data_IF_344916567600
#
_entry.id   IF_344916567600
#
_cell.length_a   1.000
_cell.length_b   1.000
_cell.length_c   1.000
_cell.angle_alpha   90.00
_cell.angle_beta   90.00
_cell.angle_gamma   90.00
#
_symmetry.space_group_name_H-M   'P 1'
#
loop_
_entity.id
_entity.type
_entity.pdbx_description
1 polymer ?
#
# COMPACT_ATOMS: atom_id res chain seq x y z
N UNK A 1 10.97 27.81 -7.98
CA UNK A 1 11.40 26.18 -7.66
C UNK A 1 10.45 25.72 -8.75
N UNK A 2 10.81 24.56 -9.32
CA UNK A 2 10.01 23.82 -9.91
C UNK A 2 9.79 22.09 -9.58
N UNK A 3 8.63 21.42 -9.84
CA UNK A 3 8.48 20.44 -9.63
C UNK A 3 8.51 19.34 -11.36
N UNK A 4 8.83 18.29 -11.70
CA UNK A 4 8.79 17.60 -12.61
C UNK A 4 7.82 15.86 -12.21
N UNK A 5 7.55 15.28 -13.10
CA UNK A 5 6.76 14.69 -13.00
C UNK A 5 7.39 13.51 -13.75
N UNK A 6 7.74 12.46 -13.41
CA UNK A 6 8.54 11.02 -14.43
C UNK A 6 7.26 10.14 -13.93
N UNK A 7 6.55 9.57 -13.35
CA UNK A 7 5.61 8.81 -12.77
C UNK A 7 4.51 9.48 -11.96
N UNK A 8 3.49 8.55 -11.33
CA UNK A 8 2.11 8.55 -10.28
C UNK A 8 1.86 9.56 -11.04
N UNK A 9 1.20 10.25 -11.76
CA UNK A 9 0.17 11.12 -12.60
C UNK A 9 -0.72 10.63 -13.57
N UNK A 10 -1.84 10.71 -13.65
CA UNK A 10 -2.89 10.27 -14.23
C UNK A 10 -2.52 8.60 -14.59
N UNK A 11 -2.02 8.37 -13.55
CA UNK A 11 -2.22 6.94 -13.01
C UNK A 11 -1.86 5.97 -11.50
N UNK A 12 -2.48 5.08 -11.33
CA UNK A 12 -1.73 4.83 -9.81
C UNK A 12 -0.24 3.72 -10.28
N UNK A 13 0.54 3.64 -9.33
CA UNK A 13 1.78 3.09 -9.11
C UNK A 13 2.86 4.07 -9.71
N UNK A 14 4.04 3.66 -9.94
CA UNK A 14 5.74 4.22 -10.48
C UNK A 14 5.24 5.41 -9.82
N UNK A 15 5.42 6.27 -8.53
CA UNK A 15 5.57 7.75 -7.81
C UNK A 15 6.77 8.09 -8.53
N UNK A 16 6.98 9.03 -8.92
CA UNK A 16 8.55 9.32 -8.62
C UNK A 16 8.36 10.80 -9.05
N UNK A 17 8.71 11.76 -8.37
CA UNK A 17 8.67 13.57 -8.43
C UNK A 17 10.25 14.09 -8.31
N UNK A 18 10.23 14.58 -9.08
CA UNK A 18 11.55 15.56 -8.32
C UNK A 18 11.12 16.97 -8.36
N UNK A 19 11.52 17.40 -7.28
CA UNK A 19 11.69 18.88 -6.79
C UNK A 19 13.33 19.49 -6.81
N UNK A 20 12.83 20.61 -7.88
CA UNK A 20 14.01 21.17 -8.33
C UNK A 20 14.45 22.45 -7.15
N UNK A 21 15.38 22.96 -6.39
CA UNK A 21 15.44 24.48 -5.47
C UNK A 21 16.50 24.81 -5.31
N UNK A 22 16.92 25.89 -5.09
CA UNK A 22 18.17 26.22 -4.94
C UNK A 22 19.32 25.26 -5.48
N UNK A 23 19.46 25.08 -6.84
CA UNK A 23 20.56 24.63 -7.61
C UNK A 23 20.32 22.78 -6.89
N UNK A 24 19.45 22.20 -6.07
CA UNK A 24 19.26 21.09 -5.31
C UNK A 24 18.13 20.08 -6.26
N UNK A 25 18.01 19.08 -6.24
CA UNK A 25 17.20 17.91 -6.77
C UNK A 25 17.08 16.94 -5.98
N UNK A 26 15.78 16.80 -5.09
CA UNK A 26 14.79 16.38 -4.15
C UNK A 26 14.19 15.42 -5.12
N UNK A 27 14.16 13.85 -5.01
CA UNK A 27 13.02 13.27 -5.92
C UNK A 27 12.20 12.58 -4.45
N UNK A 28 11.10 12.80 -4.28
CA UNK A 28 9.81 12.14 -3.79
C UNK A 28 9.38 10.47 -4.25
N UNK A 29 9.62 9.52 -3.47
CA UNK A 29 9.19 8.28 -4.22
C UNK A 29 10.15 8.18 -5.38
N UNK A 30 10.25 6.54 -5.71
CA UNK A 30 11.19 6.29 -6.62
C UNK A 30 10.07 4.51 -6.94
N UNK A 31 9.08 4.62 -7.46
CA UNK A 31 8.35 3.00 -7.83
C UNK A 31 8.29 2.96 -8.89
N UNK A 32 7.75 1.53 -9.11
CA UNK A 32 7.36 0.25 -9.61
C UNK A 32 6.05 0.42 -10.28
N UNK A 33 5.47 0.46 -11.43
CA UNK A 33 3.89 0.17 -11.59
C UNK A 33 4.21 -1.49 -11.11
N UNK A 34 2.72 -2.06 -10.60
CA UNK A 34 2.80 -3.63 -10.61
C UNK A 34 1.60 -3.87 -11.40
N UNK A 35 2.45 -5.06 -12.45
CA UNK A 35 1.17 -5.29 -13.73
C UNK A 35 1.74 -3.89 -14.80
N UNK A 36 0.71 -4.17 -15.75
CA UNK A 36 1.37 -3.63 -17.49
C UNK A 36 2.61 -3.70 -18.07
N UNK A 37 2.56 -3.59 -18.93
CA UNK A 37 3.98 -3.76 -20.05
C UNK A 37 5.27 -3.51 -19.62
N UNK A 38 6.02 -4.05 -19.55
CA UNK A 38 7.70 -4.26 -19.59
C UNK A 38 8.41 -2.56 -19.44
N UNK A 39 7.52 -1.78 -20.84
CA UNK A 39 8.33 -0.47 -20.37
C UNK A 39 7.52 0.62 -20.29
N UNK A 40 6.50 0.08 -19.61
CA UNK A 40 5.85 1.36 -18.51
C UNK A 40 5.65 1.11 -17.32
N UNK A 41 6.62 0.21 -16.84
CA UNK A 41 6.87 -0.26 -15.40
C UNK A 41 7.42 1.20 -14.71
N UNK A 42 8.62 1.18 -15.30
CA UNK A 42 9.86 2.32 -14.59
C UNK A 42 9.29 3.71 -15.11
N UNK A 43 9.57 4.48 -13.92
CA UNK A 43 9.77 5.87 -14.27
C UNK A 43 10.19 6.11 -15.16
N UNK A 44 9.52 7.49 -16.00
CA UNK A 44 10.41 8.17 -16.88
C UNK A 44 11.84 9.39 -16.54
N UNK A 45 11.88 8.71 -15.42
CA UNK A 45 13.22 9.27 -15.38
C UNK A 45 14.39 8.98 -15.62
N UNK A 46 15.44 9.51 -16.55
CA UNK A 46 16.60 8.89 -17.30
C UNK A 46 17.97 8.64 -16.11
N UNK A 47 18.02 6.96 -15.98
CA UNK A 47 18.78 6.32 -15.05
C UNK A 47 20.25 6.89 -15.14
N UNK A 48 20.75 7.53 -16.25
CA UNK A 48 21.84 8.46 -16.34
C UNK A 48 22.11 9.34 -15.26
N UNK A 49 20.71 9.89 -15.08
CA UNK A 49 20.68 11.36 -14.07
C UNK A 49 21.12 10.92 -12.60
N UNK A 50 20.73 9.31 -12.01
CA UNK A 50 20.97 9.66 -10.94
C UNK A 50 21.94 9.51 -10.02
N UNK A 51 22.94 10.39 -10.45
CA UNK A 51 23.94 11.09 -9.89
C UNK A 51 23.35 12.61 -9.48
N UNK A 52 22.77 12.87 -10.31
CA UNK A 52 22.34 14.24 -10.15
C UNK A 52 21.06 14.34 -9.17
N UNK A 53 20.75 13.34 -8.68
CA UNK A 53 19.53 13.33 -7.29
C UNK A 53 20.52 13.72 -6.36
N UNK A 54 20.05 14.60 -5.22
CA UNK A 54 21.09 15.04 -3.86
C UNK A 54 20.61 14.29 -2.94
N UNK A 55 18.99 13.70 -2.83
CA UNK A 55 18.75 12.97 -1.72
C UNK A 55 16.97 12.63 -2.63
N UNK A 56 16.42 11.00 -1.91
CA UNK A 56 15.71 10.61 -2.16
C UNK A 56 14.35 10.73 -0.99
N UNK A 57 12.95 11.27 -0.64
CA UNK A 57 12.24 11.01 0.16
C UNK A 57 11.56 10.25 0.18
N UNK A 58 11.56 8.86 1.07
CA UNK A 58 10.52 7.43 0.78
C UNK A 58 9.55 7.60 1.53
N UNK A 59 8.08 7.87 1.34
CA UNK A 59 6.92 7.85 1.86
C UNK A 59 6.19 6.94 2.45
N UNK A 60 6.31 5.88 1.92
CA UNK A 60 6.14 4.36 2.38
C UNK A 60 6.72 3.31 1.63
N UNK A 61 6.57 2.08 2.35
CA UNK A 61 7.06 0.98 1.40
C UNK A 61 6.66 0.38 0.35
N UNK A 62 5.70 0.41 -0.42
CA UNK A 62 5.08 -0.24 -1.28
C UNK A 62 6.02 -0.20 -2.71
N UNK A 63 6.06 -1.28 -3.19
CA UNK A 63 7.11 -1.14 -4.36
C UNK A 63 6.61 -0.20 -5.39
N UNK A 64 5.63 0.34 -5.91
CA UNK A 64 5.33 1.29 -6.52
C UNK A 64 5.68 3.14 -6.23
N UNK A 65 6.04 2.82 -4.88
CA UNK A 65 6.97 3.98 -3.87
C UNK A 65 8.36 3.82 -3.86
N UNK A 66 9.16 2.95 -4.21
CA UNK A 66 10.33 2.39 -3.76
C UNK A 66 11.11 1.62 -4.57
N UNK A 67 10.00 0.95 -5.48
CA UNK A 67 10.90 -0.44 -6.36
C UNK A 67 11.94 -0.05 -7.55
N UNK A 68 12.17 1.00 -7.59
CA UNK A 68 13.07 1.56 -8.44
C UNK A 68 14.07 2.13 -8.00
N UNK A 69 14.61 2.18 -6.61
CA UNK A 69 15.68 2.76 -5.40
C UNK A 69 16.96 1.80 -5.73
N UNK A 70 16.72 0.53 -6.03
CA UNK A 70 18.41 -0.37 -6.38
C UNK A 70 18.39 -0.29 -7.51
N UNK A 71 17.79 0.51 -8.35
CA UNK A 71 18.28 0.61 -9.88
C UNK A 71 19.35 2.21 -10.15
N UNK A 72 18.72 3.25 -9.04
CA UNK A 72 18.72 4.39 -8.92
C UNK A 72 20.63 4.46 -8.28
N UNK A 73 20.61 3.52 -7.07
CA UNK A 73 21.57 2.95 -6.51
C UNK A 73 22.46 2.26 -7.36
N UNK A 74 22.36 1.18 -7.90
CA UNK A 74 23.10 0.40 -9.34
C UNK A 74 23.85 1.59 -10.53
N UNK A 75 23.13 2.53 -10.73
CA UNK A 75 23.33 4.02 -11.92
C UNK A 75 24.05 4.75 -11.15
N UNK A 76 24.32 5.27 -9.84
CA UNK A 76 25.35 6.24 -9.41
C UNK A 76 24.57 7.40 -8.86
N UNK A 77 23.50 6.67 -7.76
CA UNK A 77 23.10 7.55 -6.55
C UNK A 77 23.96 6.94 -5.35
N UNK A 78 24.39 8.30 -4.66
CA UNK A 78 24.96 8.66 -3.92
C UNK A 78 24.72 9.19 -2.62
N UNK A 79 23.19 9.60 -3.14
CA UNK A 79 22.79 10.59 -1.95
C UNK A 79 21.79 9.98 -0.36
N UNK A 80 21.37 10.44 0.14
CA UNK A 80 20.76 10.44 1.18
C UNK A 80 19.28 9.90 1.01
N UNK A 81 18.70 9.04 1.29
CA UNK A 81 17.29 8.25 1.14
C UNK A 81 16.80 8.26 2.92
N UNK A 82 15.94 9.74 2.68
CA UNK A 82 15.00 9.81 3.98
C UNK A 82 14.00 8.86 4.05
N UNK A 83 13.54 8.05 5.38
CA UNK A 83 12.41 6.98 5.28
C UNK A 83 11.98 7.17 6.91
N UNK A 84 11.29 6.51 7.13
CA UNK A 84 11.06 5.91 8.63
C UNK A 84 11.55 4.70 9.04
N UNK A 85 11.54 4.54 10.06
CA UNK A 85 12.18 3.34 10.45
C UNK A 85 11.32 2.03 10.17
N UNK A 86 10.05 2.00 10.25
CA UNK A 86 9.41 0.87 9.77
C UNK A 86 9.11 0.95 8.30
N UNK A 87 9.10 1.83 7.67
CA UNK A 87 9.50 2.02 6.11
C UNK A 87 10.32 1.45 5.45
N UNK A 88 11.56 1.96 6.17
CA UNK A 88 12.98 0.96 5.71
C UNK A 88 13.06 -0.46 5.88
N UNK A 89 12.20 -1.30 7.15
CA UNK A 89 12.50 -2.54 7.54
C UNK A 89 11.51 -3.11 6.34
N UNK A 90 10.20 -2.41 6.20
CA UNK A 90 9.14 -3.22 4.86
C UNK A 90 9.61 -3.08 3.54
N UNK A 91 10.39 -1.84 3.38
CA UNK A 91 10.59 -2.12 1.59
C UNK A 91 12.30 -3.07 1.84
N UNK A 92 12.88 -3.20 2.57
CA UNK A 92 13.99 -4.31 2.29
C UNK A 92 13.67 -5.65 2.22
N UNK A 93 12.42 -6.06 3.03
CA UNK A 93 11.34 -7.18 2.67
C UNK A 93 10.42 -7.12 1.28
N UNK A 94 10.43 -6.02 0.71
CA UNK A 94 9.39 -6.06 -0.39
C UNK A 94 10.28 -6.19 -1.26
N UNK A 95 11.87 -5.15 -1.49
CA UNK A 95 12.68 -5.26 -3.05
C UNK A 95 13.12 -6.62 -2.84
N UNK A 96 13.61 -6.86 -1.67
CA UNK A 96 14.17 -8.82 -1.79
C UNK A 96 12.96 -9.57 -2.67
N UNK A 97 11.60 -9.44 -1.86
CA UNK A 97 10.77 -10.60 -2.96
C UNK A 97 10.51 -10.29 -4.19
N UNK A 98 10.61 -8.88 -4.42
CA UNK A 98 10.52 -8.37 -6.18
C UNK A 98 11.54 -8.66 -6.78
N UNK A 99 13.08 -8.91 -6.17
CA UNK A 99 14.41 -9.33 -6.75
C UNK A 99 13.97 -11.02 -7.15
N UNK A 100 13.23 -11.87 -5.87
CA UNK A 100 13.32 -13.06 -6.26
C UNK A 100 12.09 -13.77 -7.08
N UNK A 101 11.00 -13.15 -7.18
CA UNK A 101 10.29 -13.15 -8.38
C UNK A 101 10.83 -12.68 -9.65
N UNK A 102 11.78 -11.78 -9.62
CA UNK A 102 12.41 -11.57 -11.40
C UNK A 102 13.42 -11.93 -11.52
N UNK A 103 13.86 -13.08 -10.72
CA UNK A 103 15.23 -14.16 -10.98
C UNK A 103 14.02 -15.13 -11.65
N UNK A 104 13.10 -15.57 -10.64
CA UNK A 104 12.51 -16.70 -11.19
C UNK A 104 11.72 -16.66 -12.26
N UNK A 105 10.96 -15.49 -12.49
CA UNK A 105 10.81 -15.29 -13.85
C UNK A 105 11.80 -15.19 -14.99
N UNK A 106 13.40 -15.16 -14.89
CA UNK A 106 14.48 -14.96 -15.64
C UNK A 106 14.24 -13.45 -16.41
N UNK A 107 13.55 -12.27 -15.42
CA UNK A 107 13.93 -10.58 -15.70
C UNK A 107 15.29 -10.33 -15.39
N UNK A 108 15.75 -9.15 -16.44
CA UNK A 108 16.82 -8.85 -16.00
C UNK A 108 16.03 -7.66 -14.89
N UNK A 109 17.08 -7.14 -13.22
CA UNK A 109 16.21 -6.84 -12.34
C UNK A 109 17.44 -6.20 -11.70
N UNK A 110 17.41 -5.83 -10.61
CA UNK A 110 18.40 -5.48 -9.32
C UNK A 110 18.75 -6.68 -8.47
N UNK A 111 19.91 -6.85 -8.47
CA UNK A 111 20.51 -7.91 -7.56
C UNK A 111 20.21 -7.78 -5.98
N UNK A 112 20.69 -8.81 -5.04
CA UNK A 112 20.35 -8.35 -3.71
C UNK A 112 21.30 -7.83 -3.29
N UNK A 113 22.71 -7.40 -3.27
CA UNK A 113 23.93 -6.59 -3.82
C UNK A 113 23.42 -4.79 -3.93
N UNK A 114 22.75 -4.93 -4.87
CA UNK A 114 21.58 -3.56 -4.95
C UNK A 114 20.77 -2.95 -4.20
N UNK A 115 19.99 -4.05 -3.54
CA UNK A 115 19.68 -3.74 -2.52
C UNK A 115 20.02 -3.21 -1.14
N UNK A 116 21.52 -4.03 -0.60
CA UNK A 116 22.04 -3.59 0.26
C UNK A 116 22.52 -2.63 0.10
N UNK A 117 23.52 -2.15 -1.01
CA UNK A 117 23.56 -0.58 -0.96
C UNK A 117 22.48 0.30 -0.87
N UNK A 118 21.14 -0.05 -1.57
CA UNK A 118 20.17 0.88 -1.41
C UNK A 118 19.72 1.18 0.06
N UNK A 119 20.02 0.16 0.64
CA UNK A 119 19.62 -0.12 2.61
C UNK A 119 20.68 0.81 3.32
N UNK A 120 21.81 0.81 2.99
CA UNK A 120 23.26 1.59 3.59
C UNK A 120 23.00 3.17 3.45
N UNK A 121 22.19 3.53 1.94
CA UNK A 121 22.05 5.11 1.62
C UNK A 121 20.62 5.36 3.07
N UNK A 122 20.08 4.65 3.37
CA UNK A 122 18.65 5.10 4.53
C UNK A 122 19.36 5.63 5.34
N UNK A 123 18.41 6.85 5.80
CA UNK A 123 18.68 8.02 6.57
C UNK A 123 17.02 7.42 7.18
N UNK A 124 17.06 6.99 8.93
CA UNK A 124 15.86 7.04 9.24
C UNK A 124 15.37 8.59 9.94
N UNK A 125 14.37 8.51 9.54
CA UNK A 125 13.51 9.71 10.62
C UNK A 125 12.56 9.92 11.69
N UNK A 126 12.16 10.13 12.65
CA UNK A 126 10.81 9.82 13.68
C UNK A 126 9.42 10.96 12.73
N UNK A 127 8.90 10.11 13.08
CA UNK A 127 7.51 11.45 12.61
C UNK A 127 7.45 12.57 13.66
N UNK A 128 6.83 13.49 13.36
CA UNK A 128 6.89 15.17 13.76
C UNK A 128 8.26 15.66 14.35
N UNK A 129 9.41 14.87 13.96
CA UNK A 129 10.90 15.19 14.11
C UNK A 129 11.12 16.06 12.88
N UNK A 130 10.75 17.84 13.26
CA UNK A 130 11.75 18.72 12.19
C UNK A 130 13.27 18.56 11.78
N UNK A 131 13.80 18.31 10.87
CA UNK A 131 14.51 18.02 10.46
C UNK A 131 15.31 18.26 8.98
N UNK A 132 16.78 19.20 9.26
CA UNK A 132 17.31 19.69 8.23
C UNK A 132 18.07 18.50 7.74
N UNK A 133 17.59 17.93 6.37
CA UNK A 133 17.94 16.89 5.11
C UNK A 133 18.91 18.01 4.30
N UNK A 134 19.13 18.90 3.95
CA UNK A 134 20.03 19.78 3.47
C UNK A 134 19.79 21.49 3.87
N UNK A 135 20.76 22.33 3.96
CA UNK A 135 20.84 23.63 3.90
C UNK A 135 19.69 24.61 3.08
N UNK A 136 18.79 25.19 4.20
CA UNK A 136 17.64 25.74 4.33
C UNK A 136 16.40 24.85 3.41
N UNK A 137 16.45 23.20 3.74
CA UNK A 137 15.73 22.41 3.24
C UNK A 137 15.31 21.71 4.92
N UNK A 138 13.84 21.87 5.30
CA UNK A 138 13.66 21.15 6.46
C UNK A 138 12.57 20.05 5.85
N UNK A 139 12.47 18.59 6.69
CA UNK A 139 11.30 17.64 5.85
C UNK A 139 11.19 17.30 7.45
N UNK A 140 9.81 17.36 7.76
CA UNK A 140 8.57 16.48 8.68
C UNK A 140 8.30 15.60 8.40
N UNK A 141 8.32 14.18 8.75
CA UNK A 141 7.11 13.04 7.95
C UNK A 141 5.92 13.03 9.30
N UNK A 142 4.78 13.26 8.65
CA UNK A 142 3.18 13.11 9.38
C UNK A 142 3.02 11.68 8.88
N UNK A 143 2.22 11.18 10.10
CA UNK A 143 1.37 9.72 9.82
C UNK A 143 0.65 10.08 8.94
N UNK A 144 0.57 9.00 7.89
CA UNK A 144 -0.68 8.94 6.64
C UNK A 144 -1.65 8.07 6.95
N UNK A 145 -1.48 7.30 7.86
CA UNK A 145 -2.57 6.09 8.20
C UNK A 145 -2.84 5.17 7.31
N UNK A 146 -2.12 4.97 6.14
CA UNK A 146 -1.67 3.69 4.62
C UNK A 146 -1.40 2.85 5.19
N UNK A 147 -0.33 2.26 5.46
CA UNK A 147 0.58 1.07 6.26
C UNK A 147 1.28 1.82 7.22
N UNK A 148 1.89 0.85 8.11
CA UNK A 148 2.67 0.66 9.31
C UNK A 148 4.17 1.39 8.32
N UNK A 149 4.65 2.88 8.85
CA UNK A 149 5.77 3.36 8.70
C UNK A 149 5.29 4.49 7.64
N UNK A 150 4.18 4.35 6.96
CA UNK A 150 3.71 5.32 6.07
C UNK A 150 3.99 6.70 6.44
N UNK A 151 4.20 7.69 5.93
CA UNK A 151 4.19 9.22 6.13
C UNK A 151 3.50 10.30 4.92
N UNK A 152 3.14 11.25 5.31
CA UNK A 152 3.21 12.30 4.42
C UNK A 152 4.52 13.05 4.40
N UNK A 153 5.33 14.25 3.73
CA UNK A 153 6.37 14.43 3.92
C UNK A 153 6.04 15.87 3.39
N UNK A 154 6.20 16.84 4.82
CA UNK A 154 6.12 18.32 5.07
C UNK A 154 7.76 18.68 4.12
N UNK A 155 7.47 19.47 3.29
CA UNK A 155 8.99 20.38 3.08
C UNK A 155 8.87 21.87 3.43
N UNK A 156 9.84 22.19 4.28
CA UNK A 156 9.77 23.83 4.39
C UNK A 156 11.00 24.06 3.44
N UNK A 157 10.86 24.96 2.34
CA UNK A 157 11.87 25.73 1.82
C UNK A 157 11.81 26.94 0.83
N UNK A 158 12.72 27.98 1.05
CA UNK A 158 11.90 29.12 0.16
C UNK A 158 10.86 29.95 0.91
N UNK A 159 11.05 29.75 2.14
CA UNK A 159 9.84 29.83 2.89
C UNK A 159 8.36 29.53 2.61
N UNK A 160 8.34 28.58 1.75
CA UNK A 160 7.08 27.84 1.49
C UNK A 160 7.30 26.25 2.39
N UNK A 161 5.89 25.86 2.47
CA UNK A 161 5.47 24.63 3.29
C UNK A 161 4.79 23.98 1.91
N UNK A 162 5.35 22.51 1.64
CA UNK A 162 5.16 21.84 0.44
C UNK A 162 4.68 20.53 1.03
N UNK A 163 3.67 19.92 0.62
CA UNK A 163 3.10 19.16 1.69
C UNK A 163 2.58 17.86 0.21
N UNK A 164 3.21 16.51 0.67
CA UNK A 164 3.15 15.55 -0.09
C UNK A 164 2.29 14.59 0.70
N UNK A 165 1.37 14.02 0.25
CA UNK A 165 0.23 13.07 1.28
C UNK A 165 0.93 12.02 1.29
N UNK A 166 1.17 11.55 -0.11
CA UNK A 166 1.40 10.10 -0.32
C UNK A 166 0.68 9.29 -0.52
N UNK A 167 0.30 8.27 -0.36
CA UNK A 167 -1.15 7.19 -0.50
C UNK A 167 -1.49 7.41 1.54
N UNK A 168 -2.69 8.13 1.61
CA UNK A 168 -3.14 7.93 2.84
C UNK A 168 -4.23 7.99 2.90
N UNK A 169 -4.61 7.59 4.58
CA UNK A 169 -5.97 7.32 5.21
C UNK A 169 -6.56 8.03 6.14
N UNK A 170 -7.49 8.45 5.84
CA UNK A 170 -8.03 9.70 6.85
C UNK A 170 -9.22 9.29 7.85
N UNK A 171 -9.11 7.98 8.14
CA UNK A 171 -10.05 6.86 9.32
C UNK A 171 -8.93 5.98 10.03
N UNK A 172 -9.10 5.68 11.07
CA UNK A 172 -8.34 4.78 12.14
C UNK A 172 -9.10 3.55 11.79
N UNK A 173 -7.65 2.45 11.80
CA UNK A 173 -7.95 1.34 10.97
C UNK A 173 -7.99 0.20 12.34
N UNK A 174 -7.21 -0.78 12.74
CA UNK A 174 -7.10 -1.75 14.05
C UNK A 174 -5.83 -1.47 14.37
N UNK A 175 -5.07 -1.08 12.82
CA UNK A 175 -3.43 -1.21 13.15
C UNK A 175 -3.49 0.17 13.68
N UNK A 176 -3.38 1.27 12.57
CA UNK A 176 -2.85 2.63 12.80
C UNK A 176 -4.14 3.57 12.63
N UNK A 177 -3.24 4.65 13.17
CA UNK A 177 -4.45 6.01 13.46
C UNK A 177 -4.48 6.16 12.20
N UNK A 178 -5.55 7.26 11.72
CA UNK A 178 -5.65 8.12 10.57
C UNK A 178 -4.62 9.08 10.10
N UNK A 179 -4.41 9.61 8.92
CA UNK A 179 -3.57 10.53 8.74
C UNK A 179 -3.70 12.19 9.72
N UNK A 180 -2.57 12.46 9.71
CA UNK A 180 -2.48 13.30 10.58
C UNK A 180 -2.74 14.91 9.81
N UNK A 181 -3.18 15.74 10.61
CA UNK A 181 -3.11 17.15 9.90
C UNK A 181 -2.22 17.97 9.65
N UNK A 182 -1.64 19.03 9.05
CA UNK A 182 -0.24 19.85 9.31
C UNK A 182 -0.76 20.72 10.18
N UNK A 183 0.00 21.03 11.03
CA UNK A 183 -0.04 22.03 11.66
C UNK A 183 0.40 23.55 11.57
N UNK A 184 0.69 23.16 10.09
CA UNK A 184 1.37 25.06 8.90
C UNK A 184 0.46 24.95 8.31
N UNK A 185 0.17 26.43 8.42
CA UNK A 185 -0.64 26.49 6.47
C UNK A 185 0.26 26.03 5.26
N UNK A 186 -0.53 24.98 4.31
CA UNK A 186 0.27 24.91 3.13
C UNK A 186 0.47 25.83 2.32
N UNK A 187 1.05 25.74 1.58
CA UNK A 187 1.11 26.98 0.35
C UNK A 187 1.17 25.84 -0.98
N UNK A 188 1.61 24.75 -0.87
CA UNK A 188 1.70 23.62 -2.16
C UNK A 188 1.45 22.47 -1.49
N UNK A 189 0.07 21.62 -1.75
CA UNK A 189 -0.45 20.37 -1.74
C UNK A 189 -0.15 19.49 -2.86
N UNK A 190 0.35 18.31 -3.04
CA UNK A 190 0.13 17.02 -3.90
C UNK A 190 -0.40 16.16 -3.43
N UNK A 191 -2.19 16.28 -3.74
CA UNK A 191 -2.33 14.90 -2.57
C UNK A 191 -2.93 13.66 -3.59
N UNK A 192 -2.96 12.52 -2.54
CA UNK A 192 -3.43 11.29 -3.56
C UNK A 192 -4.81 11.52 -4.16
N UNK A 193 -5.13 10.30 -5.24
CA UNK A 193 -6.27 10.56 -6.09
C UNK A 193 -6.62 9.49 -6.56
N UNK A 194 -6.82 8.20 -5.33
CA UNK A 194 -6.85 7.06 -6.31
C UNK A 194 -8.36 6.50 -5.92
N UNK A 195 -8.70 6.95 -4.93
CA UNK A 195 -10.54 7.19 -4.78
C UNK A 195 -11.48 8.09 -5.37
N UNK A 196 -10.93 8.54 -6.58
CA UNK A 196 -11.50 10.11 -7.05
C UNK A 196 -12.56 10.02 -7.61
N UNK A 197 -13.38 9.08 -7.81
CA UNK A 197 -14.69 9.01 -8.16
C UNK A 197 -15.97 9.12 -7.51
N UNK A 198 -16.49 9.62 -7.75
CA UNK A 198 -17.60 9.92 -6.77
C UNK A 198 -18.53 8.81 -6.27
N UNK A 199 -18.27 7.84 -6.80
CA UNK A 199 -19.02 6.23 -6.47
C UNK A 199 -17.92 5.52 -5.45
N UNK A 200 -16.87 5.86 -5.17
CA UNK A 200 -15.42 5.33 -4.52
C UNK A 200 -15.39 5.74 -3.16
N UNK A 201 -17.10 5.46 -2.61
CA UNK A 201 -17.35 5.52 -1.53
C UNK A 201 -17.11 4.10 -0.42
N UNK A 202 -16.75 3.96 0.62
CA UNK A 202 -16.18 2.61 1.29
C UNK A 202 -16.93 3.00 2.75
N UNK A 203 -17.49 1.59 3.26
CA UNK A 203 -18.21 1.21 4.51
C UNK A 203 -17.27 2.05 5.40
N UNK A 204 -17.75 2.00 6.50
CA UNK A 204 -16.89 2.07 7.67
C UNK A 204 -16.09 0.75 8.39
N UNK A 205 -15.30 0.61 9.05
CA UNK A 205 -14.37 -0.69 8.88
C UNK A 205 -15.18 -1.44 9.90
N UNK A 206 -16.54 -0.49 11.21
CA UNK A 206 -17.27 -1.51 11.92
C UNK A 206 -18.17 -2.63 10.96
N UNK A 207 -18.62 -1.81 9.51
CA UNK A 207 -19.65 -2.46 8.59
C UNK A 207 -18.69 -3.28 7.52
N UNK A 208 -17.35 -3.36 6.92
CA UNK A 208 -16.98 -4.00 6.59
C UNK A 208 -16.37 -5.28 7.35
N UNK A 209 -16.17 -4.96 8.66
CA UNK A 209 -15.61 -5.97 9.44
C UNK A 209 -16.78 -7.20 9.83
N UNK A 210 -17.95 -6.52 10.07
CA UNK A 210 -19.42 -7.57 10.17
C UNK A 210 -19.54 -7.92 8.70
N UNK A 211 -19.54 -7.43 7.55
CA UNK A 211 -19.82 -8.21 6.40
C UNK A 211 -18.82 -8.87 6.16
N UNK A 212 -17.43 -9.03 6.44
CA UNK A 212 -16.51 -10.21 6.16
C UNK A 212 -16.85 -11.57 7.14
N UNK A 213 -17.30 -11.06 8.49
CA UNK A 213 -17.73 -11.88 10.13
C UNK A 213 -18.73 -12.80 8.93
N UNK A 214 -20.11 -12.59 8.76
CA UNK A 214 -20.85 -12.91 8.30
C UNK A 214 -20.57 -13.41 7.01
N UNK A 215 -20.01 -13.14 6.07
CA UNK A 215 -19.50 -14.11 4.65
C UNK A 215 -18.71 -15.11 5.18
N UNK A 216 -17.94 -15.34 6.25
CA UNK A 216 -17.21 -16.29 6.69
C UNK A 216 -17.95 -17.21 7.54
N UNK A 217 -18.35 -16.90 7.99
CA UNK A 217 -19.65 -17.73 9.06
C UNK A 217 -20.53 -18.58 7.94
N UNK A 218 -20.82 -17.98 6.96
CA UNK A 218 -21.89 -18.62 5.79
C UNK A 218 -20.98 -19.41 4.77
N UNK A 219 -19.66 -18.91 4.72
CA UNK A 219 -19.51 -20.03 4.03
C UNK A 219 -18.75 -21.25 4.93
N UNK A 220 -18.55 -21.13 6.37
CA UNK A 220 -18.29 -22.48 7.32
C UNK A 220 -19.60 -23.19 7.85
N UNK A 221 -20.73 -22.83 7.55
CA UNK A 221 -22.18 -23.36 7.51
C UNK A 221 -22.45 -24.59 6.95
N UNK A 222 -21.62 -24.20 5.43
CA UNK A 222 -21.78 -24.87 4.14
C UNK A 222 -19.91 -26.12 4.11
N UNK A 223 -19.46 -25.77 4.90
CA UNK A 223 -18.31 -26.78 5.23
C UNK A 223 -17.19 -26.15 4.18
N UNK A 224 -17.19 -24.69 3.59
CA UNK A 224 -16.30 -24.48 2.34
C UNK A 224 -15.27 -23.89 3.35
N UNK A 225 -14.19 -23.57 2.44
CA UNK A 225 -12.79 -23.07 2.53
C UNK A 225 -13.20 -21.56 2.17
N UNK A 226 -12.34 -21.16 2.92
CA UNK A 226 -12.42 -19.24 2.57
C UNK A 226 -11.26 -19.26 1.65
N UNK A 227 -10.66 -18.33 1.24
CA UNK A 227 -9.50 -18.03 1.02
C UNK A 227 -9.45 -16.28 0.80
N UNK A 228 -8.88 -15.46 1.02
CA UNK A 228 -8.91 -13.95 1.22
C UNK A 228 -7.56 -13.72 0.67
N UNK A 229 -7.15 -12.89 -0.55
CA UNK A 229 -5.91 -12.74 -1.32
C UNK A 229 -5.75 -11.46 -0.70
N UNK A 230 -4.76 -11.53 -0.17
CA UNK A 230 -3.97 -9.74 0.87
C UNK A 230 -2.78 -9.98 0.00
N UNK A 231 -2.42 -8.04 0.57
CA UNK A 231 -1.52 -7.97 0.52
C UNK A 231 -0.60 -8.11 2.03
N UNK A 232 1.07 -8.53 1.89
CA UNK A 232 1.28 -9.18 2.61
C UNK A 232 1.47 -7.95 3.97
N UNK A 233 1.92 -6.46 3.31
CA UNK A 233 1.62 -5.33 4.65
C UNK A 233 0.59 -4.42 4.26
N UNK A 234 -0.12 -4.00 5.89
CA UNK A 234 -1.35 -3.29 5.76
C UNK A 234 -2.12 -4.11 5.86
N UNK A 235 -2.87 -4.97 4.44
CA UNK A 235 -4.20 -5.33 4.30
C UNK A 235 -4.08 -6.56 5.31
N UNK A 236 -2.87 -7.44 5.22
CA UNK A 236 -3.01 -8.86 5.20
C UNK A 236 -3.12 -8.48 7.20
N UNK A 237 -2.48 -8.07 7.84
CA UNK A 237 -2.22 -7.53 9.36
C UNK A 237 -3.73 -7.19 9.62
N UNK A 238 -4.65 -6.12 9.11
CA UNK A 238 -5.90 -5.74 9.44
C UNK A 238 -6.73 -6.64 8.69
N UNK A 239 -7.23 -7.82 8.28
CA UNK A 239 -8.52 -8.85 8.00
C UNK A 239 -7.84 -9.71 8.99
N UNK A 240 -6.43 -10.13 9.52
CA UNK A 240 -5.97 -10.86 10.64
C UNK A 240 -6.41 -10.61 12.45
N UNK A 241 -6.67 -9.38 12.19
CA UNK A 241 -6.94 -8.86 13.79
C UNK A 241 -8.62 -8.71 13.39
N UNK A 242 -9.59 -8.15 12.48
CA UNK A 242 -11.09 -8.62 12.34
C UNK A 242 -11.11 -9.89 12.63
N UNK A 243 -10.34 -11.31 11.83
CA UNK A 243 -10.98 -12.21 12.32
C UNK A 243 -10.76 -12.62 13.36
N UNK A 244 -9.29 -12.34 14.22
CA UNK A 244 -9.16 -12.64 15.74
C UNK A 244 -10.32 -12.66 16.68
N UNK A 245 -10.77 -10.68 16.54
CA UNK A 245 -11.77 -10.07 16.97
C UNK A 245 -12.75 -11.19 17.12
N UNK A 246 -13.45 -11.09 16.03
CA UNK A 246 -14.82 -11.96 15.89
C UNK A 246 -14.39 -13.67 16.70
N UNK A 247 -13.56 -13.96 16.54
CA UNK A 247 -13.10 -15.49 17.17
C UNK A 247 -12.99 -15.43 18.49
N UNK A 248 -12.38 -14.21 19.39
CA UNK A 248 -12.20 -13.87 20.51
C UNK A 248 -13.99 -13.64 20.80
N UNK A 249 -14.45 -13.46 20.82
CA UNK A 249 -15.88 -12.63 20.59
C UNK A 249 -16.99 -14.05 20.62
N UNK A 250 -16.54 -14.84 20.06
CA UNK A 250 -17.54 -16.13 20.36
C UNK A 250 -18.25 -16.05 18.69
N UNK A 251 -17.98 -15.27 18.01
CA UNK A 251 -18.95 -15.11 17.07
C UNK A 251 -18.23 -16.41 15.61
N UNK A 252 -16.87 -16.30 15.70
CA UNK A 252 -16.46 -17.36 15.00
C UNK A 252 -15.94 -18.43 15.38
N UNK A 253 -16.43 -19.19 16.20
CA UNK A 253 -16.21 -20.21 16.83
C UNK A 253 -15.19 -21.67 16.31
N UNK A 254 -14.31 -22.23 17.21
CA UNK A 254 -13.25 -22.84 16.16
C UNK A 254 -12.69 -22.81 14.95
N UNK A 255 -12.48 -21.08 14.50
CA UNK A 255 -11.96 -20.69 13.18
C UNK A 255 -10.29 -20.88 13.54
N UNK A 256 -9.48 -21.74 12.37
CA UNK A 256 -8.28 -21.75 12.31
C UNK A 256 -7.78 -20.51 11.03
N UNK A 257 -6.75 -19.09 11.54
CA UNK A 257 -6.37 -18.44 10.15
C UNK A 257 -5.17 -19.24 9.87
N UNK A 258 -5.27 -19.31 8.54
CA UNK A 258 -3.74 -19.80 8.16
C UNK A 258 -3.29 -18.40 7.28
N UNK A 259 -2.44 -18.16 7.75
CA UNK A 259 -0.85 -16.70 6.91
C UNK A 259 0.00 -17.76 6.14
N UNK A 260 -0.29 -17.24 4.72
CA UNK A 260 0.77 -17.81 3.84
C UNK A 260 1.33 -16.78 2.61
N UNK A 261 3.08 -17.35 2.35
CA UNK A 261 3.45 -15.80 1.98
C UNK A 261 4.30 -15.12 2.59
N UNK A 262 4.53 -14.28 2.62
CA UNK A 262 5.33 -12.52 3.22
C UNK A 262 4.60 -12.59 4.32
N UNK A 263 3.45 -12.60 4.33
CA UNK A 263 2.10 -11.96 5.67
C UNK A 263 3.20 -11.99 7.06
N UNK A 264 3.61 -13.59 7.22
CA UNK A 264 4.48 -14.49 8.70
C UNK A 264 5.78 -13.59 8.55
N UNK A 265 6.47 -12.98 7.85
CA UNK A 265 7.58 -11.98 7.56
C UNK A 265 7.09 -10.67 7.70
N UNK A 266 6.18 -9.92 7.44
CA UNK A 266 5.15 -8.56 7.73
C UNK A 266 4.91 -8.62 9.17
N UNK A 267 4.30 -9.56 9.93
CA UNK A 267 3.89 -9.71 11.42
C UNK A 267 5.19 -9.11 12.22
N UNK A 268 6.28 -10.06 11.84
CA UNK A 268 7.66 -10.08 12.27
C UNK A 268 8.25 -8.52 12.91
N UNK A 269 8.10 -8.18 11.10
CA UNK A 269 8.25 -6.77 10.98
C UNK A 269 7.47 -5.40 11.75
N UNK A 270 6.09 -5.86 11.61
CA UNK A 270 5.31 -5.03 12.67
C UNK A 270 4.99 -5.11 14.12
N UNK A 271 5.52 -6.51 14.78
CA UNK A 271 6.30 -6.82 16.05
C UNK A 271 6.97 -5.78 16.41
N UNK A 272 8.53 -5.68 15.82
CA UNK A 272 9.70 -5.23 15.99
C UNK A 272 9.53 -3.70 15.95
N UNK A 273 8.54 -3.11 15.21
CA UNK A 273 8.07 -1.63 15.14
C UNK A 273 6.57 -1.85 15.99
N UNK A 274 6.45 -2.13 16.93
CA UNK A 274 5.03 -2.21 17.26
C UNK A 274 4.54 -0.74 18.06
N UNK A 275 6.07 0.33 18.44
CA UNK A 275 5.69 1.57 18.71
C UNK A 275 4.79 2.68 17.76
N UNK A 276 5.14 1.93 16.15
CA UNK A 276 4.44 2.66 15.38
C UNK A 276 3.20 2.34 15.07
N UNK A 277 2.41 1.81 15.92
CA UNK A 277 1.06 0.83 15.99
C UNK A 277 0.28 1.74 16.49
N UNK A 278 -1.26 1.84 16.68
CA UNK A 278 -2.15 2.34 17.69
C UNK A 278 -1.66 1.70 18.98
N UNK A 279 -1.78 2.61 19.73
CA UNK A 279 -1.54 2.67 21.82
C UNK A 279 -2.38 1.10 22.26
N UNK A 280 -3.40 0.88 21.60
CA UNK A 280 -4.07 -0.59 21.99
C UNK A 280 -3.01 -1.65 21.83
N UNK A 281 -2.55 -2.14 20.76
CA UNK A 281 -1.61 -3.00 19.98
C UNK A 281 -0.38 -2.88 20.98
N UNK A 282 0.59 -2.11 21.02
CA UNK A 282 1.59 -2.22 22.15
C UNK A 282 0.85 -2.39 23.84
N UNK A 283 -0.08 -1.92 23.88
CA UNK A 283 -0.54 -2.03 25.62
C UNK A 283 -1.07 -3.16 25.46
N UNK A 284 -1.60 -4.52 24.53
CA UNK A 284 -1.84 -5.77 24.55
C UNK A 284 -0.48 -7.01 24.71
N UNK A 285 0.39 -6.18 23.98
CA UNK A 285 1.66 -7.14 23.72
C UNK A 285 2.44 -6.88 25.13
N UNK A 286 2.95 -5.65 25.44
CA UNK A 286 3.60 -4.95 26.69
C UNK A 286 3.31 -5.35 28.12
N UNK A 287 1.55 -4.93 27.95
CA UNK A 287 1.24 -5.13 29.58
C UNK A 287 0.06 -6.01 29.68
N UNK A 288 -0.81 -7.07 28.94
CA UNK A 288 -1.57 -8.04 28.82
C UNK A 288 -0.75 -9.25 28.18
N UNK A 289 0.33 -9.43 28.13
CA UNK A 289 1.04 -10.55 27.25
C UNK A 289 0.43 -10.77 26.16
N UNK A 290 -0.65 -10.35 25.73
CA UNK A 290 -1.43 -10.89 24.53
C UNK A 290 -0.60 -10.33 23.38
N UNK A 291 -0.36 -10.74 22.29
CA UNK A 291 0.38 -10.48 21.36
C UNK A 291 -0.61 -10.90 20.19
N UNK A 292 -0.88 -10.37 19.59
CA UNK A 292 -2.08 -10.69 18.14
C UNK A 292 -1.34 -11.17 17.06
N UNK A 293 0.11 -11.14 16.84
CA UNK A 293 0.40 -11.62 16.11
C UNK A 293 1.08 -12.69 16.26
N UNK A 294 0.99 -13.22 17.50
CA UNK A 294 1.15 -15.13 17.93
C UNK A 294 0.09 -15.02 18.53
N UNK A 295 -1.42 -14.78 17.81
CA UNK A 295 -2.41 -15.28 18.29
C UNK A 295 -2.39 -17.25 18.43
N UNK A 296 -3.21 -17.68 19.40
CA UNK A 296 -2.89 -19.51 18.57
C UNK A 296 -4.22 -19.66 17.83
N UNK A 297 -5.25 -18.81 16.95
CA UNK A 297 -5.75 -18.75 16.18
C UNK A 297 -5.59 -18.71 15.01
N UNK A 298 -3.84 -18.49 14.92
CA UNK A 298 -3.02 -18.20 13.31
C UNK A 298 -2.11 -19.11 13.41
N UNK A 299 -2.27 -19.70 12.24
CA UNK A 299 -1.44 -20.40 11.93
C UNK A 299 -0.65 -20.84 10.68
N UNK A 300 0.72 -20.62 10.10
CA UNK A 300 1.23 -21.07 9.23
C UNK A 300 1.12 -22.30 8.89
N UNK A 301 1.12 -22.33 7.37
CA UNK A 301 1.45 -24.44 6.86
C UNK A 301 2.57 -25.17 7.27
N UNK A 302 2.45 -25.86 7.39
CA UNK A 302 3.56 -26.98 7.75
C UNK A 302 3.98 -27.28 6.32
N UNK A 303 3.36 -27.66 5.72
CA UNK A 303 3.83 -28.77 4.89
C UNK A 303 3.83 -28.07 3.51
N UNK A 304 4.76 -28.10 1.91
CA UNK A 304 5.27 -27.70 1.17
C UNK A 304 4.02 -27.83 -0.16
N UNK A 305 3.12 -28.78 0.11
CA UNK A 305 1.70 -29.26 -0.38
C UNK A 305 0.84 -28.57 0.19
N UNK A 306 0.41 -27.92 1.61
CA UNK A 306 -0.22 -27.73 2.23
C UNK A 306 -1.28 -28.07 2.57
N UNK A 307 -1.25 -29.74 2.68
CA UNK A 307 -2.50 -30.88 3.24
C UNK A 307 -2.79 -30.20 4.65
N UNK A 308 -2.24 -29.66 5.29
CA UNK A 308 -2.83 -29.29 7.07
C UNK A 308 -4.01 -28.25 6.56
N UNK A 309 -3.48 -27.37 5.67
CA UNK A 309 -4.63 -26.21 5.34
C UNK A 309 -5.73 -26.60 4.78
N UNK A 310 -5.75 -28.04 4.47
CA UNK A 310 -7.15 -28.82 3.68
C UNK A 310 -7.82 -29.83 4.58
N UNK A 311 -7.35 -30.54 5.83
CA UNK A 311 -7.83 -31.08 6.45
C UNK A 311 -8.24 -30.18 7.49
N UNK A 312 -7.95 -28.99 7.80
CA UNK A 312 -8.46 -28.10 8.53
C UNK A 312 -9.99 -28.10 8.19
N UNK A 313 -11.02 -28.42 9.79
CA UNK A 313 -12.71 -28.80 9.08
C UNK A 313 -12.79 -26.78 8.84
N UNK A 314 -12.16 -26.08 9.76
CA UNK A 314 -13.04 -24.38 9.58
C UNK A 314 -11.62 -23.72 9.29
N UNK A 315 -11.58 -23.24 8.52
CA UNK A 315 -10.60 -22.56 7.79
C UNK A 315 -10.45 -21.42 6.62
N UNK A 316 -10.17 -20.16 7.42
CA UNK A 316 -9.63 -19.06 6.89
C UNK A 316 -8.27 -19.07 6.08
N UNK A 317 -8.08 -18.87 4.44
CA UNK A 317 -6.72 -18.43 4.14
C UNK A 317 -6.49 -17.11 3.81
N UNK A 318 -5.27 -16.80 4.35
CA UNK A 318 -5.35 -15.14 4.21
C UNK A 318 -3.57 -15.70 3.38
N UNK A 319 -3.57 -15.17 2.02
CA UNK A 319 -2.32 -15.36 1.25
C UNK A 319 -2.10 -14.01 0.16
N UNK A 320 -0.76 -14.31 -0.04
CA UNK A 320 -0.44 -12.84 -0.82
C UNK A 320 -0.28 -13.74 -2.49
N UNK A 321 -0.56 -12.75 -3.58
CA UNK A 321 -0.63 -11.77 -3.89
C UNK A 321 -1.80 -11.34 -3.46
N UNK A 322 -2.17 -10.07 -3.35
CA UNK A 322 -3.79 -9.71 -2.92
C UNK A 322 -4.64 -9.60 -4.48
N UNK A 323 -3.70 -9.13 -5.33
CA UNK A 323 -4.54 -9.32 -6.82
C UNK A 323 -4.81 -10.47 -7.73
N UNK A 324 -4.21 -11.73 -7.10
CA UNK A 324 -3.96 -12.84 -7.58
C UNK A 324 -3.10 -13.11 -8.80
N UNK A 325 -1.93 -12.45 -8.33
CA UNK A 325 -0.92 -12.28 -9.43
C UNK A 325 -0.29 -13.48 -9.89
N UNK A 326 0.41 -13.74 -8.01
CA UNK A 326 0.96 -14.66 -8.38
C UNK A 326 0.96 -15.46 -6.58
N UNK A 327 2.37 -15.89 -6.42
CA UNK A 327 2.36 -16.53 -5.28
C UNK A 327 1.45 -17.64 -4.19
N UNK A 328 1.51 -17.70 -3.02
CA UNK A 328 0.25 -18.90 -2.63
C UNK A 328 -0.98 -18.32 -2.79
N UNK A 329 -1.59 -17.24 -2.91
CA UNK A 329 -2.69 -17.14 -3.31
C UNK A 329 -3.34 -17.54 -4.48
N UNK A 330 -2.51 -18.37 -5.27
CA UNK A 330 -2.57 -19.23 -6.64
C UNK A 330 -2.88 -20.18 -6.64
N UNK A 331 -2.03 -20.45 -5.53
CA UNK A 331 -2.23 -22.06 -5.43
C UNK A 331 -3.72 -22.38 -4.44
N UNK A 332 -3.86 -21.40 -3.78
CA UNK A 332 -5.03 -21.75 -3.29
C UNK A 332 -6.43 -21.82 -4.12
N UNK A 333 -6.46 -20.81 -5.04
CA UNK A 333 -7.48 -20.23 -5.93
C UNK A 333 -7.64 -21.84 -6.83
N UNK A 334 -6.72 -22.24 -7.30
CA UNK A 334 -6.55 -23.38 -8.25
C UNK A 334 -7.31 -24.40 -7.55
N UNK A 335 -7.31 -24.64 -6.04
CA UNK A 335 -8.17 -25.37 -5.41
C UNK A 335 -9.52 -25.54 -4.98
N UNK A 336 -9.63 -24.15 -4.65
CA UNK A 336 -10.90 -23.70 -4.05
C UNK A 336 -11.89 -23.62 -4.80
N UNK A 337 -11.29 -22.85 -6.23
CA UNK A 337 -12.60 -21.75 -7.26
C UNK A 337 -13.22 -22.71 -8.23
N UNK A 338 -13.62 -24.28 -8.17
CA UNK A 338 -14.19 -25.13 -8.70
C UNK A 338 -15.57 -25.65 -7.87
N UNK A 339 -15.28 -25.66 -6.34
CA UNK A 339 -16.68 -26.31 -5.83
C UNK A 339 -17.31 -25.01 -5.08
N UNK A 340 -18.47 -24.54 -4.98
CA UNK A 340 -19.51 -23.84 -4.43
C UNK A 340 -19.80 -23.88 -3.06
N UNK A 341 -19.12 -24.86 -2.35
CA UNK A 341 -19.20 -24.13 -0.86
C UNK A 341 -17.86 -23.41 -0.33
N UNK A 342 -17.13 -23.48 -1.62
CA UNK A 342 -16.17 -22.70 -1.16
C UNK A 342 -16.27 -20.90 -1.57
N UNK A 343 -15.22 -20.05 -0.59
CA UNK A 343 -15.64 -18.44 -1.04
C UNK A 343 -14.01 -18.01 -1.53
N UNK A 344 -14.00 -17.25 -2.24
CA UNK A 344 -12.80 -16.54 -2.27
C UNK A 344 -13.60 -14.73 -1.74
N UNK A 345 -13.14 -14.01 -1.36
CA UNK A 345 -13.08 -12.69 -0.90
C UNK A 345 -12.34 -11.74 -0.69
N UNK A 346 -12.26 -11.06 -1.50
CA UNK A 346 -11.03 -10.04 -2.58
C UNK A 346 -11.63 -8.61 -1.61
N UNK A 347 -10.63 -7.99 -0.91
CA UNK A 347 -10.22 -7.12 0.44
C UNK A 347 -10.00 -6.10 -0.01
N UNK A 348 -9.27 -5.53 -1.19
CA UNK A 348 -8.45 -4.59 -1.63
C UNK A 348 -8.88 -4.32 -3.18
N UNK A 349 -8.05 -3.07 -3.91
CA UNK A 349 -7.82 -2.82 -4.83
C UNK A 349 -7.61 -3.54 -5.79
N UNK A 350 -8.70 -4.06 -7.11
CA UNK A 350 -7.85 -5.08 -8.10
C UNK A 350 -7.41 -3.97 -8.98
N UNK A 351 -6.06 -4.28 -9.60
CA UNK A 351 -6.00 -3.55 -11.05
C UNK A 351 -6.92 -4.33 -12.19
N UNK A 352 -6.87 -3.57 -13.07
CA UNK A 352 -7.41 -4.03 -14.13
C UNK A 352 -6.27 -4.90 -15.12
N UNK A 353 -7.12 -5.93 -16.09
CA UNK A 353 -6.30 -7.44 -16.17
C UNK A 353 -5.87 -8.12 -14.70
N UNK A 354 -6.11 -8.04 -13.88
CA UNK A 354 -5.58 -8.71 -12.67
C UNK A 354 -6.55 -10.13 -12.83
N UNK A 355 -6.18 -11.16 -12.55
CA UNK A 355 -7.60 -12.19 -11.99
C UNK A 355 -8.14 -11.80 -11.16
N UNK A 356 -7.71 -11.22 -10.13
CA UNK A 356 -8.93 -10.59 -8.71
C UNK A 356 -10.16 -9.60 -9.99
N UNK A 357 -9.73 -9.16 -10.75
CA UNK A 357 -10.66 -8.24 -11.37
C UNK A 357 -11.36 -8.67 -12.38
N UNK A 358 -11.06 -9.95 -12.76
CA UNK A 358 -11.91 -10.89 -13.75
C UNK A 358 -12.58 -11.08 -12.79
N UNK A 359 -12.75 -12.04 -11.70
CA UNK A 359 -13.42 -12.26 -10.96
C UNK A 359 -14.74 -11.52 -10.18
N UNK A 360 -14.55 -10.52 -9.93
CA UNK A 360 -15.31 -9.72 -9.48
C UNK A 360 -16.03 -8.74 -10.70
N UNK A 361 -15.55 -9.11 -11.85
CA UNK A 361 -16.46 -8.52 -13.17
C UNK A 361 -17.58 -10.16 -13.33
N UNK A 362 -16.95 -10.63 -12.76
CA UNK A 362 -18.12 -12.62 -12.79
C UNK A 362 -18.11 -13.39 -13.97
N UNK A 363 -16.50 -13.64 -13.96
CA UNK A 363 -16.25 -14.56 -14.85
C UNK A 363 -16.07 -15.86 -14.84
N UNK A 364 -16.95 -16.48 -15.28
CA UNK A 364 -17.54 -17.78 -15.73
C UNK A 364 -16.34 -18.95 -15.37
N UNK A 365 -15.08 -18.55 -16.25
CA UNK A 365 -13.69 -19.25 -16.33
C UNK A 365 -12.84 -18.61 -16.28
N UNK A 366 -11.98 -19.28 -16.07
CA UNK A 366 -10.64 -18.03 -15.51
C UNK A 366 -9.48 -19.21 -16.16
N UNK A 367 -8.51 -18.89 -16.41
CA UNK A 367 -7.15 -19.08 -16.88
C UNK A 367 -5.82 -18.78 -15.89
N UNK A 368 -5.58 -20.21 -15.53
CA UNK A 368 -4.33 -20.22 -14.52
C UNK A 368 -2.90 -20.87 -15.10
N UNK A 369 -2.20 -20.22 -15.49
CA UNK A 369 -1.10 -21.27 -16.01
C UNK A 369 -1.35 -22.37 -17.19
N UNK A 370 -1.80 -21.41 -17.90
CA UNK A 370 -2.98 -22.27 -18.79
C UNK A 370 -3.55 -23.10 -18.80
N UNK A 371 -4.16 -22.83 -17.80
CA UNK A 371 -5.29 -24.57 -17.00
C UNK A 371 -6.39 -23.38 -17.29
N UNK A 372 -7.89 -24.21 -17.48
CA UNK A 372 -8.92 -23.34 -17.41
C UNK A 372 -9.68 -24.39 -16.35
N UNK A 373 -10.16 -22.88 -15.63
CA UNK A 373 -10.81 -23.52 -14.22
C UNK A 373 -12.46 -22.92 -14.53
N UNK A 374 -13.63 -23.48 -14.00
CA UNK A 374 -14.56 -23.14 -13.95
C UNK A 374 -14.75 -22.27 -12.98
N UNK A 375 -15.55 -21.18 -12.62
CA UNK A 375 -15.83 -20.25 -11.30
C UNK A 375 -17.10 -21.22 -10.71
N UNK A 376 -16.92 -21.76 -9.68
CA UNK A 376 -18.05 -22.06 -9.00
C UNK A 376 -17.85 -21.30 -7.91
N UNK A 377 -17.21 -21.21 -6.92
CA UNK A 377 -16.87 -20.81 -5.59
C UNK A 377 -17.41 -19.39 -5.70
N UNK A 378 -18.11 -19.14 -4.60
CA UNK A 378 -19.01 -17.95 -3.89
C UNK A 378 -17.61 -16.75 -4.21
N UNK A 379 -17.82 -15.54 -5.44
CA UNK A 379 -16.85 -14.40 -5.35
C UNK A 379 -18.11 -13.42 -4.19
N UNK A 380 -16.79 -12.87 -3.55
CA UNK A 380 -17.26 -11.47 -2.85
C UNK A 380 -16.25 -10.50 -3.09
N UNK A 381 -16.92 -9.38 -2.90
CA UNK A 381 -15.62 -7.55 -2.58
C UNK A 381 -16.43 -7.33 -1.25
N UNK A 382 -15.31 -7.39 -0.38
CA UNK A 382 -15.26 -6.44 0.60
C UNK A 382 -14.48 -5.73 1.24
N UNK A 383 -14.81 -4.42 0.91
CA UNK A 383 -13.77 -2.79 0.88
C UNK A 383 -13.35 -2.69 2.13
N UNK A 384 -11.70 -3.18 2.24
CA UNK A 384 -11.37 -2.46 3.36
C UNK A 384 -9.63 -2.02 2.36
N UNK A 385 -9.89 -0.50 2.66
CA UNK A 385 -8.60 -0.08 2.20
C UNK A 385 -7.73 0.52 3.04
N UNK A 386 -6.93 1.34 2.49
CA UNK A 386 -5.67 2.03 3.40
C UNK A 386 -5.35 3.40 2.62
N UNK A 387 -6.22 3.67 2.15
CA UNK A 387 -6.86 4.87 1.10
C UNK A 387 -8.27 5.63 1.58
N UNK A 388 -7.74 7.04 2.05
CA UNK A 388 -9.39 7.74 2.01
C UNK A 388 -9.94 7.19 0.58
N UNK A 389 -11.42 8.05 0.59
CA UNK A 389 -12.06 7.19 -0.11
C UNK A 389 -12.55 8.81 -0.93
N UNK A 390 -13.40 9.29 -1.74
CA UNK A 390 -13.85 9.89 -2.43
C UNK A 390 -14.27 11.49 -1.26
N UNK A 391 -15.04 10.81 -0.27
CA UNK A 391 -15.22 12.08 1.13
C UNK A 391 -13.94 12.06 1.91
N UNK A 392 -13.20 11.34 1.73
CA UNK A 392 -12.06 11.59 2.30
C UNK A 392 -10.74 12.48 2.15
N UNK A 393 -10.91 12.24 1.01
CA UNK A 393 -9.97 13.17 -0.05
C UNK A 393 -10.42 14.54 -0.12
N UNK A 394 -12.03 14.45 -0.67
CA UNK A 394 -12.51 15.94 -0.53
C UNK A 394 -12.44 16.56 0.45
N UNK A 395 -12.99 15.78 1.99
CA UNK A 395 -12.82 16.36 3.62
C UNK A 395 -10.86 17.28 3.34
N UNK A 396 -9.95 16.11 3.03
CA UNK A 396 -8.53 16.85 3.40
C UNK A 396 -8.59 17.78 2.38
N UNK A 397 -8.71 18.20 1.51
CA UNK A 397 -8.18 19.22 0.86
C UNK A 397 -8.93 20.29 1.54
N UNK A 398 -10.39 20.23 1.71
CA UNK A 398 -11.33 21.35 2.12
C UNK A 398 -10.17 21.75 3.52
N UNK A 399 -10.01 20.75 3.95
CA UNK A 399 -9.30 20.89 5.99
C UNK A 399 -8.04 21.82 5.83
N UNK A 400 -7.09 21.19 5.21
CA UNK A 400 -5.80 21.62 4.65
C UNK A 400 -5.83 23.11 3.84
N UNK A 401 -7.04 23.40 3.23
CA UNK A 401 -6.67 24.68 2.06
C UNK A 401 -5.66 25.23 1.70
N UNK A 402 -4.74 24.81 0.92
CA UNK A 402 -3.52 24.93 0.18
C UNK A 402 -4.16 25.77 -0.54
N UNK A 403 -2.85 26.64 -1.03
CA UNK A 403 -2.89 27.70 -2.15
C UNK A 403 -2.68 26.92 -3.42
N UNK A 404 -1.93 26.22 -3.61
CA UNK A 404 -2.12 25.27 -4.95
C UNK A 404 -2.13 24.19 -4.27
N UNK A 405 -3.13 22.73 -5.53
CA UNK A 405 -3.36 21.97 -5.04
C UNK A 405 -3.15 21.58 -6.32
N UNK A 406 -2.47 20.20 -5.94
CA UNK A 406 -1.95 18.81 -7.32
C UNK A 406 -2.50 17.84 -7.00
N UNK A 407 -3.54 17.00 -8.11
CA UNK A 407 -3.46 15.91 -7.77
C UNK A 407 -3.12 14.61 -8.44
N UNK A 408 -2.15 14.30 -7.75
CA UNK A 408 -1.96 12.76 -8.09
C UNK A 408 -2.30 11.94 -7.33
N UNK A 409 -1.34 10.32 -8.67
CA UNK A 409 -1.67 8.97 -8.29
C UNK A 409 -2.65 8.90 -8.18
N UNK A 410 -3.69 8.69 -9.33
CA UNK A 410 -4.94 8.40 -9.70
C UNK A 410 -5.43 8.03 -10.97
N UNK A 411 -6.38 7.31 -11.20
CA UNK A 411 -6.93 7.51 -12.39
C UNK A 411 -7.55 8.28 -13.26
N UNK A 412 -6.52 8.51 -14.46
CA UNK A 412 -7.07 9.43 -15.00
C UNK A 412 -8.74 9.56 -15.76
N UNK A 413 -9.49 8.88 -15.45
CA UNK A 413 -11.04 9.09 -15.74
C UNK A 413 -11.49 9.52 -14.79
N UNK A 414 -10.97 9.15 -13.51
CA UNK A 414 -11.88 9.50 -12.14
C UNK A 414 -11.26 11.02 -11.44
N UNK A 415 -10.34 11.68 -11.96
CA UNK A 415 -9.50 12.46 -11.08
C UNK A 415 -10.33 14.01 -11.39
N UNK A 416 -11.06 13.87 -12.51
CA UNK A 416 -12.09 15.59 -12.52
C UNK A 416 -13.35 14.74 -12.09
N UNK A 417 -13.62 13.78 -11.05
CA UNK A 417 -15.09 14.67 -10.62
C UNK A 417 -14.56 14.71 -8.89
N UNK A 418 -12.84 14.29 -8.77
CA UNK A 418 -12.99 15.22 -7.07
C UNK A 418 -12.16 16.69 -7.47
N UNK A 419 -11.65 16.76 -8.30
CA UNK A 419 -10.96 18.22 -8.80
C UNK A 419 -12.02 19.48 -8.74
N UNK A 420 -13.22 19.06 -9.60
CA UNK A 420 -14.08 19.45 -9.98
C UNK A 420 -15.21 20.19 -8.43
N UNK A 421 -15.29 18.69 -7.18
CA UNK A 421 -15.61 19.16 -6.02
C UNK A 421 -14.82 19.74 -5.31
N UNK A 422 -13.47 20.07 -5.50
CA UNK A 422 -12.39 20.96 -4.84
C UNK A 422 -12.25 22.11 -5.37
N UNK A 423 -12.41 21.94 -6.26
CA UNK A 423 -12.79 23.67 -7.14
C UNK A 423 -13.82 24.27 -6.56
N UNK A 424 -14.94 23.77 -6.76
CA UNK A 424 -16.24 24.16 -6.66
C UNK A 424 -16.63 24.31 -5.00
N UNK A 425 -15.81 23.74 -4.19
CA UNK A 425 -15.57 24.17 -2.57
C UNK A 425 -14.78 25.42 -2.17
N UNK A 426 -13.88 25.85 -2.76
CA UNK A 426 -12.40 26.26 -2.12
C UNK A 426 -12.63 27.69 -3.59
N UNK A 427 -13.12 27.89 -4.62
CA UNK A 427 -13.32 28.16 -5.60
C UNK A 427 -11.61 28.39 -5.90
N UNK A 428 -10.94 27.59 -6.15
CA UNK A 428 -9.63 27.56 -6.32
C UNK A 428 -9.22 26.51 -7.37
N UNK A 429 -8.36 26.75 -8.38
CA UNK A 429 -7.98 25.53 -9.75
C UNK A 429 -7.15 24.70 -8.73
N UNK A 430 -7.60 23.62 -9.24
CA UNK A 430 -6.81 22.17 -9.34
C UNK A 430 -6.08 21.75 -10.28
N UNK A 431 -4.95 21.83 -9.98
CA UNK A 431 -4.23 21.13 -11.20
C UNK A 431 -4.11 19.54 -11.09
N UNK A 432 -3.81 19.06 -12.44
CA UNK A 432 -4.25 17.49 -12.71
C UNK A 432 -2.59 17.36 -14.07
N UNK A 433 -1.62 17.12 -12.97
CA UNK A 433 -0.04 17.41 -13.84
C UNK A 433 -0.04 16.17 -14.91
N UNK A 434 0.72 16.38 -16.15
CA UNK A 434 1.01 15.44 -17.20
C UNK A 434 2.43 15.10 -16.89
N UNK A 435 2.26 13.88 -17.37
CA UNK A 435 3.57 12.87 -17.41
C UNK A 435 4.82 13.65 -18.05
N UNK A 436 6.01 13.70 -17.72
CA UNK A 436 6.87 14.91 -17.68
C UNK A 436 6.78 16.20 -17.93
N UNK A 437 5.68 16.81 -17.19
CA UNK A 437 5.06 17.95 -17.04
C UNK A 437 6.47 18.97 -16.11
N UNK A 438 6.65 19.53 -16.25
CA UNK A 438 7.93 20.70 -15.44
C UNK A 438 6.91 21.66 -15.65
N UNK A 439 6.43 22.24 -13.67
CA UNK A 439 5.62 22.83 -13.25
C UNK A 439 6.71 24.22 -12.03
N UNK A 440 6.38 25.42 -12.59
CA UNK A 440 6.73 26.15 -11.45
C UNK A 440 6.15 26.48 -10.47
N UNK A 441 7.10 26.67 -9.15
CA UNK A 441 6.09 26.63 -8.03
C UNK A 441 6.72 27.96 -7.32
N UNK A 442 5.86 29.07 -8.09
CA UNK A 442 6.21 30.37 -7.22
C UNK A 442 5.64 30.31 -5.81
#
# INVERSE_FOLDING_TARGET
MNISFFGGVQEVGRSCFVLEANGRKIMIDAGLKIGGKPEEKAPLFPLEQASSIDCIIITHAHIDHTGWLPFLAKNGFLGKIFATKPTRDIMHLLLSDAAAIAKENKEKFYSTKDIDRTMELVQELEYDAETQIMQGIMLTFLKSGHILGAAQALLEMNGKNILFTSDFNNRDTNLLDAAEFPNKKIDVLFMESTYSGKKDLLPSLKNASKELADTVKKALKRHGKILIPVFAVGRGQEIMFVLENYIRSGYLQGLTIFVDGMIGRANKICRHNVVYLRAEIPNRILRADDDPFKSPFIKTPKTKNKKDVFKEKNAVILATSGMLSGGPSIFYLQKLIGEKKNCIILVGYQAPESLGRKLLDGAKEIEIRKKKFLVKAEIKNIHFSGHADFNGLLGFAIKVNAEKIFLVHGEKQKIPELQQEIEKKLGKTVAVPALLEKIELE
#
